data_IF_807680839233
#
_entry.id   IF_807680839233
#
_cell.length_a   1.000
_cell.length_b   1.000
_cell.length_c   1.000
_cell.angle_alpha   90.00
_cell.angle_beta   90.00
_cell.angle_gamma   90.00
#
_symmetry.space_group_name_H-M   'P 1'
#
loop_
_entity.id
_entity.type
_entity.pdbx_description
1 polymer ?
#
# COMPACT_ATOMS: atom_id res chain seq x y z
N UNK A 1 15.20 16.32 4.70
CA UNK A 1 13.51 15.95 4.61
C UNK A 1 13.07 14.91 4.87
N UNK A 2 11.74 15.21 5.90
CA UNK A 2 11.51 14.92 6.76
C UNK A 2 10.54 13.21 5.71
N UNK A 3 11.47 12.10 6.43
CA UNK A 3 10.90 10.57 5.93
C UNK A 3 9.50 10.75 6.60
N UNK A 4 8.42 10.65 5.93
CA UNK A 4 7.53 10.02 6.93
C UNK A 4 7.45 8.56 6.89
N UNK A 5 7.06 8.37 8.26
CA UNK A 5 7.72 6.53 8.20
C UNK A 5 6.31 6.03 7.50
N UNK A 6 6.21 5.40 6.53
CA UNK A 6 4.93 4.09 5.62
C UNK A 6 4.80 3.63 6.75
N UNK A 7 3.47 3.39 6.98
CA UNK A 7 2.59 2.28 8.45
C UNK A 7 1.99 1.67 7.41
N UNK A 8 1.66 0.66 8.54
CA UNK A 8 -0.05 -0.18 7.59
C UNK A 8 -1.27 0.03 7.91
N UNK A 9 -1.24 1.35 8.79
CA UNK A 9 -2.18 2.06 8.63
C UNK A 9 -3.06 3.06 8.00
N UNK A 10 -1.71 2.96 7.00
CA UNK A 10 -1.37 4.50 5.84
C UNK A 10 -2.84 4.12 5.13
N UNK A 11 -3.46 5.14 4.74
CA UNK A 11 -4.10 4.94 3.55
C UNK A 11 -3.60 4.88 2.02
N UNK A 12 -4.30 4.04 1.58
CA UNK A 12 -3.48 3.71 0.27
C UNK A 12 -3.27 5.48 -0.96
N UNK A 13 -4.82 5.68 -0.20
CA UNK A 13 -4.56 7.35 -1.16
C UNK A 13 -3.64 8.23 -0.72
N UNK A 14 -3.17 8.40 0.41
CA UNK A 14 -1.70 9.31 1.50
C UNK A 14 -0.67 8.58 0.60
N UNK A 15 -0.70 7.51 0.65
CA UNK A 15 0.67 6.63 0.26
C UNK A 15 1.10 6.71 -1.43
N UNK A 16 -0.27 7.11 -2.23
CA UNK A 16 0.25 6.89 -3.70
C UNK A 16 0.20 8.89 -3.68
N UNK A 17 -0.49 9.36 -2.95
CA UNK A 17 -0.03 11.44 -3.32
C UNK A 17 1.67 11.55 -2.44
N UNK A 18 2.27 10.48 -1.90
CA UNK A 18 3.58 10.31 -1.03
C UNK A 18 4.65 9.69 -1.67
N UNK A 19 4.15 8.65 -2.51
CA UNK A 19 4.99 7.84 -3.44
C UNK A 19 4.26 6.99 -4.40
N UNK A 20 3.63 8.21 -5.90
CA UNK A 20 3.30 7.43 -6.76
C UNK A 20 3.70 6.62 -7.16
N UNK A 21 4.88 6.09 -7.22
CA UNK A 21 5.20 4.54 -7.51
C UNK A 21 4.69 3.20 -6.96
N UNK A 22 4.33 3.56 -5.85
CA UNK A 22 4.00 2.71 -5.10
C UNK A 22 2.10 2.09 -5.34
N UNK A 23 1.57 3.13 -6.07
CA UNK A 23 0.55 2.16 -6.97
C UNK A 23 0.84 1.17 -7.46
N UNK A 24 2.33 0.86 -8.35
CA UNK A 24 3.10 0.14 -9.19
C UNK A 24 3.43 -1.21 -8.14
N UNK A 25 4.18 -0.42 -7.31
CA UNK A 25 4.85 -1.63 -6.46
C UNK A 25 2.97 -2.41 -5.77
N UNK A 26 1.99 -2.13 -5.24
CA UNK A 26 0.85 -2.48 -4.62
C UNK A 26 0.42 -3.63 -5.93
N UNK A 27 -0.22 -2.98 -7.44
CA UNK A 27 -0.09 -3.82 -8.64
C UNK A 27 0.49 -4.60 -8.54
N UNK A 28 1.67 -5.29 -8.30
CA UNK A 28 2.66 -6.25 -8.85
C UNK A 28 2.52 -6.99 -7.68
N UNK A 29 1.97 -6.58 -6.64
CA UNK A 29 2.07 -7.45 -5.12
C UNK A 29 0.86 -8.14 -5.39
N UNK A 30 -0.16 -7.73 -6.75
CA UNK A 30 -1.55 -8.32 -6.86
C UNK A 30 -2.73 -7.57 -5.15
N UNK A 31 -2.11 -6.31 -4.99
CA UNK A 31 -3.23 -5.66 -4.14
C UNK A 31 -3.81 -4.67 -4.85
N UNK A 32 -4.63 -5.56 -6.21
CA UNK A 32 -5.45 -4.36 -6.86
C UNK A 32 -6.92 -5.14 -6.75
N UNK A 33 -7.48 -4.35 -6.81
CA UNK A 33 -9.60 -4.78 -7.20
C UNK A 33 -9.96 -4.07 -7.82
N UNK A 34 -9.28 -3.32 -9.13
CA UNK A 34 -10.35 -2.23 -9.81
C UNK A 34 -11.49 -3.49 -10.49
N UNK A 35 -11.98 -4.81 -9.60
CA UNK A 35 -13.32 -5.05 -10.54
C UNK A 35 -14.52 -3.75 -10.43
N UNK A 36 -14.95 -3.40 -11.33
CA UNK A 36 -16.25 -2.34 -11.60
C UNK A 36 -16.58 -0.71 -10.92
N UNK A 37 -15.28 -0.61 -11.31
CA UNK A 37 -15.07 1.21 -11.53
C UNK A 37 -15.33 1.84 -10.28
N UNK A 38 -15.11 0.90 -9.30
CA UNK A 38 -15.17 2.36 -8.05
C UNK A 38 -13.67 1.88 -7.10
N UNK A 39 -13.08 2.82 -6.69
CA UNK A 39 -11.83 2.34 -6.24
C UNK A 39 -12.32 2.47 -4.37
N UNK A 40 -12.66 1.13 -3.88
CA UNK A 40 -12.51 0.71 -2.82
C UNK A 40 -10.91 1.21 -2.06
N UNK A 41 -10.47 2.44 -1.83
CA UNK A 41 -8.98 2.23 -1.11
C UNK A 41 -9.29 2.68 0.41
N UNK A 42 -8.89 2.24 1.44
CA UNK A 42 -8.94 2.22 2.87
C UNK A 42 -6.98 1.93 3.25
N UNK A 43 -6.94 1.70 4.51
CA UNK A 43 -5.60 1.19 4.48
C UNK A 43 -4.87 0.25 3.90
N UNK A 44 -3.47 0.30 4.21
CA UNK A 44 -2.95 -0.14 3.47
C UNK A 44 -3.18 -2.34 3.77
N UNK A 45 -3.28 -2.16 5.16
CA UNK A 45 -4.07 -3.25 6.28
C UNK A 45 -5.16 -3.89 5.55
N UNK A 46 -6.17 -2.94 5.27
CA UNK A 46 -7.52 -3.45 5.35
C UNK A 46 -6.76 -3.70 3.61
N UNK A 47 -6.86 -3.33 2.55
CA UNK A 47 -6.72 -3.88 1.50
C UNK A 47 -6.00 -5.08 1.51
N UNK A 48 -4.53 -5.03 1.65
CA UNK A 48 -3.95 -5.77 2.00
C UNK A 48 -4.58 -7.61 2.89
N UNK A 49 -5.22 -7.48 3.81
CA UNK A 49 -5.97 -8.54 4.06
C UNK A 49 -7.60 -9.13 3.52
N UNK A 50 -8.07 -7.94 3.07
CA UNK A 50 -9.08 -8.59 1.95
C UNK A 50 -8.78 -9.63 0.94
N UNK A 51 -7.38 -8.47 0.54
CA UNK A 51 -6.65 -9.68 -0.54
C UNK A 51 -6.41 -11.56 0.01
N UNK A 52 -6.12 -11.38 1.68
CA UNK A 52 -5.61 -12.92 2.19
C UNK A 52 -4.11 -12.26 2.57
N UNK A 53 -3.48 -11.00 2.30
CA UNK A 53 -2.33 -11.06 2.44
C UNK A 53 -2.02 -11.34 4.23
N UNK A 54 -0.93 -11.61 4.81
CA UNK A 54 -0.82 -11.85 6.19
C UNK A 54 -0.51 -10.48 7.03
N UNK A 55 -0.08 -10.18 7.90
CA UNK A 55 0.34 -9.19 8.91
C UNK A 55 2.10 -8.92 8.59
N UNK A 56 2.69 -10.48 8.65
CA UNK A 56 4.20 -10.41 7.99
C UNK A 56 4.24 -9.98 6.36
N UNK A 57 3.40 -10.27 5.37
CA UNK A 57 3.31 -9.86 4.12
C UNK A 57 3.01 -7.84 4.28
N UNK A 58 2.00 -7.81 4.99
CA UNK A 58 1.86 -6.37 4.98
C UNK A 58 2.81 -5.23 5.65
N UNK A 59 3.97 -6.03 6.53
CA UNK A 59 5.15 -5.74 7.39
C UNK A 59 6.35 -5.08 6.50
N UNK A 60 6.46 -6.45 4.79
CA UNK A 60 6.97 -6.94 4.21
C UNK A 60 6.68 -5.39 3.19
N UNK A 61 5.64 -5.34 2.96
CA UNK A 61 5.06 -4.21 2.11
C UNK A 61 5.51 -3.27 2.21
N UNK A 62 5.07 -2.75 4.09
CA UNK A 62 5.39 -1.02 4.67
C UNK A 62 6.96 -1.14 4.45
N UNK A 63 7.65 -1.62 4.62
CA UNK A 63 8.99 -1.81 4.79
C UNK A 63 9.54 -1.44 3.32
N UNK A 64 9.28 -2.31 1.84
CA UNK A 64 9.74 -1.96 0.87
C UNK A 64 9.26 -1.05 0.29
N UNK A 65 7.56 0.15 0.85
CA UNK A 65 7.44 1.25 0.53
C UNK A 65 8.44 2.30 1.70
N UNK A 66 8.55 1.95 2.48
CA UNK A 66 9.74 3.17 3.38
C UNK A 66 10.58 2.95 2.58
N UNK A 67 11.59 2.14 1.71
CA UNK A 67 12.62 1.65 1.13
C UNK A 67 12.56 2.48 -1.05
N UNK A 68 11.23 2.84 -1.29
CA UNK A 68 11.20 3.88 -2.26
C UNK A 68 10.75 4.90 -2.36
N UNK A 69 10.85 5.34 -1.21
CA UNK A 69 10.80 6.75 -0.30
C UNK A 69 12.15 7.43 -0.45
N UNK A 70 13.25 6.60 -0.85
CA UNK A 70 14.62 6.87 -0.30
C UNK A 70 15.09 7.20 -1.89
#
# INVERSE_FOLDING_TARGET
MKKQKITKEIEIEDLVRLIPNSVTYLMEQGIRCLRCGEPIWGSLESASKEKGFTDEEINRFVDDLNKLQN
#
